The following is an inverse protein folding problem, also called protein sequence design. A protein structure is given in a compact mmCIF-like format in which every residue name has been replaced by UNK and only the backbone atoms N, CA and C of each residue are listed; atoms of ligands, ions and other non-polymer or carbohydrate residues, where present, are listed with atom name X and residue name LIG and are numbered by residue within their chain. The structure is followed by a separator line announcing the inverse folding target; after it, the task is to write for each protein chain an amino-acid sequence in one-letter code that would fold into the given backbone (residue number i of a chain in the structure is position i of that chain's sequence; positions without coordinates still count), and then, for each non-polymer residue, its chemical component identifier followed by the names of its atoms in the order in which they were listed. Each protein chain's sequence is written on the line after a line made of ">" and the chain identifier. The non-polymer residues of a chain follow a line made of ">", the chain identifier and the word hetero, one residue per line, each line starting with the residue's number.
data_IF_232039060565
#
_entry.id   IF_232039060565
#
_cell.length_a   1.000
_cell.length_b   1.000
_cell.length_c   1.000
_cell.angle_alpha   90.00
_cell.angle_beta   90.00
_cell.angle_gamma   90.00
#
_symmetry.space_group_name_H-M   'P 1'
#
loop_
_entity.id
_entity.type
_entity.pdbx_description
1 polymer ?
#
# COMPACT_ATOMS: atom_id res chain seq x y z
N UNK A 1 -25.27 10.59 -0.94
CA UNK A 1 -25.36 9.84 -2.42
C UNK A 1 -26.62 8.27 -2.02
N UNK A 2 -27.84 8.52 -2.63
CA UNK A 2 -28.87 7.23 -2.47
C UNK A 2 -27.93 6.23 -3.04
N UNK A 3 -27.68 4.95 -3.00
CA UNK A 3 -27.59 3.99 -3.78
C UNK A 3 -28.86 3.14 -4.39
N UNK A 4 -29.24 2.90 -5.29
CA UNK A 4 -30.19 2.85 -6.39
C UNK A 4 -29.74 0.99 -5.90
N UNK A 5 -30.58 0.56 -5.80
CA UNK A 5 -30.52 -1.03 -5.74
C UNK A 5 -31.02 -1.54 -6.98
N UNK A 6 -30.26 -2.06 -8.08
CA UNK A 6 -30.03 -2.24 -9.09
C UNK A 6 -31.38 -3.69 -9.29
N UNK A 7 -32.24 -3.77 -9.91
CA UNK A 7 -33.69 -4.01 -9.76
C UNK A 7 -33.28 -5.78 -10.67
N UNK A 8 -34.11 -6.74 -9.83
CA UNK A 8 -33.93 -8.14 -10.62
C UNK A 8 -33.71 -8.73 -12.23
N UNK A 9 -32.21 -8.36 -12.32
CA UNK A 9 -31.23 -8.10 -13.32
C UNK A 9 -30.07 -8.94 -13.08
N UNK A 10 -29.84 -10.18 -13.74
CA UNK A 10 -28.25 -10.49 -14.07
C UNK A 10 -27.33 -9.86 -13.34
N UNK A 11 -27.16 -10.32 -11.98
CA UNK A 11 -26.11 -9.59 -11.55
C UNK A 11 -24.72 -10.64 -11.35
N UNK A 12 -24.21 -10.15 -12.33
CA UNK A 12 -22.33 -10.73 -12.72
C UNK A 12 -21.83 -10.74 -11.28
N UNK A 13 -21.31 -10.01 -10.76
CA UNK A 13 -20.60 -9.77 -9.64
C UNK A 13 -21.52 -10.62 -8.48
N UNK A 14 -22.34 -10.61 -7.92
CA UNK A 14 -22.71 -12.07 -7.26
C UNK A 14 -22.49 -13.12 -7.77
N UNK A 15 -22.78 -13.44 -8.82
CA UNK A 15 -22.53 -14.87 -9.66
C UNK A 15 -21.18 -15.08 -9.69
N UNK A 16 -20.34 -14.38 -9.57
CA UNK A 16 -18.89 -14.34 -10.12
C UNK A 16 -18.11 -14.84 -8.12
N UNK A 17 -19.34 -13.99 -7.39
CA UNK A 17 -18.54 -14.32 -5.33
C UNK A 17 -19.31 -16.08 -5.61
N UNK A 18 -20.40 -16.16 -5.99
CA UNK A 18 -20.71 -17.50 -5.49
C UNK A 18 -20.10 -18.56 -6.15
N UNK A 19 -19.63 -18.28 -7.35
CA UNK A 19 -17.93 -19.27 -8.01
C UNK A 19 -16.92 -19.26 -7.67
N UNK A 20 -16.59 -17.76 -6.79
CA UNK A 20 -15.17 -17.40 -5.72
C UNK A 20 -15.61 -18.29 -4.78
N UNK A 21 -16.68 -18.76 -3.80
CA UNK A 21 -17.07 -18.79 -2.58
C UNK A 21 -16.60 -20.67 -2.43
N UNK A 22 -17.27 -21.22 -4.07
CA UNK A 22 -17.11 -22.24 -3.83
C UNK A 22 -15.74 -22.90 -4.48
N UNK A 23 -15.18 -22.24 -5.29
CA UNK A 23 -13.59 -22.67 -5.57
C UNK A 23 -12.29 -21.12 -5.44
N UNK A 24 -11.79 -20.87 -4.36
CA UNK A 24 -10.84 -19.56 -3.77
C UNK A 24 -9.90 -19.45 -4.95
N UNK A 25 -9.47 -20.58 -5.80
CA UNK A 25 -8.03 -20.32 -6.80
C UNK A 25 -8.93 -20.08 -8.04
N UNK A 26 -9.59 -19.63 -8.46
CA UNK A 26 -9.93 -19.54 -9.77
C UNK A 26 -9.67 -18.36 -10.63
N UNK A 27 -8.56 -18.43 -11.95
CA UNK A 27 -8.10 -17.50 -12.60
C UNK A 27 -9.31 -16.55 -12.85
N UNK A 28 -8.95 -15.26 -13.05
CA UNK A 28 -9.93 -14.18 -13.57
C UNK A 28 -10.80 -14.78 -15.34
N UNK A 29 -10.20 -15.95 -16.04
CA UNK A 29 -10.23 -16.10 -17.34
C UNK A 29 -11.04 -17.67 -16.97
N UNK A 30 -10.85 -17.96 -16.12
CA UNK A 30 -11.82 -19.28 -15.66
C UNK A 30 -13.10 -19.01 -15.21
N UNK A 31 -13.24 -18.35 -14.76
CA UNK A 31 -14.27 -17.14 -14.19
C UNK A 31 -15.13 -16.94 -15.26
N UNK A 32 -14.98 -16.02 -16.92
CA UNK A 32 -15.34 -15.54 -17.60
C UNK A 32 -15.84 -16.95 -18.31
N UNK A 33 -14.92 -18.31 -18.65
CA UNK A 33 -15.42 -18.68 -19.54
C UNK A 33 -16.37 -20.30 -18.29
N UNK A 34 -16.44 -19.72 -17.40
CA UNK A 34 -17.34 -20.32 -16.18
C UNK A 34 -18.70 -19.40 -16.98
N UNK A 35 -18.90 -18.19 -17.00
CA UNK A 35 -19.89 -17.56 -16.82
C UNK A 35 -20.55 -17.79 -18.05
N UNK A 36 -19.46 -17.56 -19.59
CA UNK A 36 -20.14 -17.64 -20.40
C UNK A 36 -20.94 -18.71 -21.18
N UNK A 37 -20.61 -20.02 -20.11
CA UNK A 37 -21.07 -21.46 -20.01
C UNK A 37 -22.80 -21.71 -19.39
N UNK A 38 -22.48 -20.85 -18.17
CA UNK A 38 -23.67 -20.50 -17.58
C UNK A 38 -25.16 -19.51 -17.94
N UNK A 39 -24.46 -18.63 -19.09
CA UNK A 39 -25.27 -17.61 -19.14
C UNK A 39 -24.60 -17.17 -20.66
N UNK A 40 -25.45 -17.88 -21.56
CA UNK A 40 -24.65 -17.76 -23.05
C UNK A 40 -25.69 -16.41 -23.86
N UNK A 41 -26.45 -15.80 -23.04
CA UNK A 41 -27.36 -15.12 -23.56
C UNK A 41 -27.43 -13.65 -23.08
N UNK A 42 -26.87 -13.75 -22.31
CA UNK A 42 -25.86 -12.12 -21.85
C UNK A 42 -24.79 -11.59 -22.18
N UNK A 43 -24.75 -10.71 -22.71
CA UNK A 43 -23.69 -10.01 -23.45
C UNK A 43 -22.52 -9.62 -22.05
N UNK A 44 -21.82 -10.96 -22.17
CA UNK A 44 -20.67 -10.48 -20.73
C UNK A 44 -19.27 -10.01 -21.27
N UNK A 45 -19.27 -8.83 -21.23
CA UNK A 45 -17.89 -8.14 -21.81
C UNK A 45 -16.70 -8.78 -20.82
N UNK A 46 -15.66 -9.07 -20.96
CA UNK A 46 -14.69 -9.63 -20.56
C UNK A 46 -13.86 -8.23 -19.79
N UNK A 47 -14.51 -7.02 -20.59
CA UNK A 47 -13.56 -5.81 -19.53
C UNK A 47 -14.13 -6.21 -18.11
N UNK A 48 -15.46 -6.15 -18.10
CA UNK A 48 -16.83 -6.13 -16.80
C UNK A 48 -16.62 -7.02 -15.94
N UNK A 49 -16.35 -8.36 -16.26
CA UNK A 49 -15.77 -9.43 -15.98
C UNK A 49 -14.67 -9.63 -15.01
N UNK A 50 -13.63 -8.66 -15.31
CA UNK A 50 -12.44 -8.54 -14.78
C UNK A 50 -12.32 -7.47 -13.53
N UNK A 51 -13.21 -6.49 -13.82
CA UNK A 51 -13.61 -5.46 -13.02
C UNK A 51 -14.88 -5.95 -11.57
N UNK A 52 -15.43 -6.66 -11.88
CA UNK A 52 -16.17 -7.32 -11.17
C UNK A 52 -15.71 -8.35 -10.32
N UNK A 53 -14.64 -9.63 -11.24
CA UNK A 53 -14.04 -10.30 -10.56
C UNK A 53 -13.01 -9.94 -9.31
N UNK A 54 -12.22 -9.00 -9.67
CA UNK A 54 -11.25 -7.71 -8.89
C UNK A 54 -12.06 -7.66 -7.84
N UNK A 55 -13.08 -6.88 -7.88
CA UNK A 55 -14.00 -6.55 -6.60
C UNK A 55 -14.55 -7.86 -5.79
N UNK A 56 -14.87 -8.77 -6.38
CA UNK A 56 -15.39 -10.09 -5.89
C UNK A 56 -14.24 -10.63 -5.15
N UNK A 57 -12.90 -10.62 -5.41
CA UNK A 57 -11.91 -11.59 -4.77
C UNK A 57 -11.56 -10.41 -3.63
N UNK A 58 -11.43 -9.01 -3.31
CA UNK A 58 -11.29 -8.15 -2.61
C UNK A 58 -12.48 -8.27 -1.42
N UNK A 59 -13.54 -8.54 -1.96
CA UNK A 59 -14.83 -8.75 -0.83
C UNK A 59 -14.57 -10.25 -0.03
N UNK A 60 -14.11 -11.40 -0.39
CA UNK A 60 -13.56 -12.27 0.03
C UNK A 60 -12.31 -12.36 0.86
N UNK A 61 -11.44 -11.20 0.35
CA UNK A 61 -10.13 -10.98 0.96
C UNK A 61 -9.28 -11.97 0.88
N UNK A 62 -9.61 -12.92 -0.54
CA UNK A 62 -8.36 -13.38 -1.34
C UNK A 62 -7.52 -12.33 -2.09
N UNK A 63 -7.74 -11.53 -2.19
CA UNK A 63 -7.04 -10.22 -2.93
C UNK A 63 -5.07 -10.54 -1.94
N UNK A 64 -4.87 -10.64 -3.51
CA UNK A 64 -3.18 -10.45 -2.96
C UNK A 64 -3.05 -9.07 -2.02
N UNK A 65 -2.21 -9.00 -1.38
CA UNK A 65 -1.28 -7.86 -0.75
C UNK A 65 -0.39 -7.35 -1.93
N UNK A 66 -0.82 -7.21 -3.30
CA UNK A 66 -0.23 -5.86 -4.26
C UNK A 66 -0.28 -4.87 -3.17
N UNK A 67 1.15 -4.76 -2.84
CA UNK A 67 1.59 -3.40 -2.38
C UNK A 67 1.45 -2.06 -2.83
N UNK A 68 0.07 -1.27 -1.91
CA UNK A 68 0.02 -0.54 -2.20
C UNK A 68 0.51 0.72 -3.09
N UNK A 69 0.68 0.69 -4.21
CA UNK A 69 1.34 1.82 -5.01
C UNK A 69 0.41 2.77 -4.99
N UNK A 70 0.87 3.83 -3.33
CA UNK A 70 -0.19 4.96 -3.43
C UNK A 70 0.20 5.62 -4.79
N UNK A 71 -1.05 5.53 -5.33
CA UNK A 71 -1.26 6.81 -6.76
C UNK A 71 -1.82 7.55 -5.83
N UNK A 72 -0.91 8.90 -5.98
CA UNK A 72 -0.81 10.37 -5.90
C UNK A 72 -2.43 10.61 -6.54
N UNK A 73 -3.67 10.54 -5.72
CA UNK A 73 -4.31 11.35 -5.88
C UNK A 73 -3.82 12.95 -6.30
N UNK A 74 -3.77 13.42 -6.64
CA UNK A 74 -3.86 14.84 -7.38
C UNK A 74 -4.42 15.97 -5.82
N UNK A 75 -4.01 15.46 -4.71
CA UNK A 75 -4.21 16.53 -4.02
C UNK A 75 -3.30 17.85 -4.16
N UNK A 76 -4.32 18.63 -4.42
CA UNK A 76 -3.48 20.43 -4.68
C UNK A 76 -3.12 20.35 -3.22
N UNK A 77 -1.66 20.09 -3.01
CA UNK A 77 -0.74 20.34 -1.86
C UNK A 77 -0.60 21.91 -2.02
N UNK A 78 -1.41 22.85 -1.51
CA UNK A 78 -1.16 24.30 -1.35
C UNK A 78 0.40 24.37 -1.01
N UNK A 79 1.37 24.55 -1.75
CA UNK A 79 2.34 24.96 -1.45
C UNK A 79 2.56 25.89 -0.29
N UNK A 80 3.04 25.02 0.62
CA UNK A 80 3.32 25.62 1.93
C UNK A 80 5.12 26.35 1.94
N UNK A 81 5.17 27.38 1.55
CA UNK A 81 6.77 27.51 1.88
C UNK A 81 7.48 26.51 2.75
N UNK A 82 8.95 26.03 2.75
CA UNK A 82 9.55 25.61 3.42
C UNK A 82 9.95 26.41 4.35
N UNK A 83 9.50 26.55 5.42
CA UNK A 83 9.96 26.86 6.88
C UNK A 83 11.44 26.74 6.62
N UNK A 84 12.95 27.46 6.97
CA UNK A 84 14.21 27.61 6.84
C UNK A 84 14.46 26.80 7.90
N UNK A 85 13.74 26.27 8.76
CA UNK A 85 14.25 25.34 10.11
C UNK A 85 14.42 24.22 9.84
N UNK A 86 14.26 23.64 8.69
CA UNK A 86 14.26 22.18 7.67
C UNK A 86 16.00 21.89 7.34
N UNK A 87 16.67 23.22 7.04
CA UNK A 87 17.96 23.02 6.26
C UNK A 87 19.10 23.20 6.77
N UNK A 88 19.25 23.37 8.04
CA UNK A 88 20.60 23.77 9.06
C UNK A 88 20.69 22.78 9.59
N UNK A 89 21.60 22.37 8.48
CA UNK A 89 22.59 21.15 9.10
C UNK A 89 23.71 21.87 9.91
N UNK A 90 23.98 21.49 10.96
CA UNK A 90 25.06 21.75 11.80
C UNK A 90 26.23 21.80 11.25
N UNK A 91 27.19 22.66 10.37
CA UNK A 91 28.35 22.12 9.85
C UNK A 91 29.33 22.08 11.18
N UNK A 92 29.23 22.77 12.36
CA UNK A 92 29.61 22.33 13.10
C UNK A 92 29.82 21.07 13.59
N UNK A 93 29.03 20.81 13.99
CA UNK A 93 28.16 19.86 14.56
C UNK A 93 28.70 18.47 14.02
N UNK A 94 28.61 18.52 12.51
CA UNK A 94 29.10 17.27 11.64
C UNK A 94 31.10 17.30 11.65
N UNK A 95 31.36 18.76 11.88
CA UNK A 95 32.80 18.59 11.76
C UNK A 95 33.61 17.98 13.62
N UNK A 96 32.54 18.26 14.23
CA UNK A 96 32.97 17.58 15.41
C UNK A 96 32.94 16.28 15.73
N UNK A 97 31.55 15.63 15.15
CA UNK A 97 31.41 14.08 14.60
C UNK A 97 32.41 13.53 13.93
N UNK A 98 33.24 14.49 13.15
CA UNK A 98 34.28 14.31 11.94
C UNK A 98 35.51 13.66 13.05
N UNK A 99 35.80 14.42 13.33
CA UNK A 99 37.34 14.53 14.58
C UNK A 99 37.14 13.68 16.04
N UNK A 100 36.05 13.37 16.36
CA UNK A 100 35.97 12.08 17.26
C UNK A 100 35.88 10.91 16.13
N UNK A 101 35.31 10.76 15.25
CA UNK A 101 35.79 9.35 14.40
C UNK A 101 36.99 9.39 14.28
N UNK A 102 38.09 10.52 13.69
CA UNK A 102 39.16 10.46 13.41
C UNK A 102 39.93 10.29 14.18
N UNK A 103 39.68 10.17 15.85
CA UNK A 103 40.13 10.33 17.07
C UNK A 103 40.37 8.93 17.89
N UNK A 104 39.08 8.42 17.54
CA UNK A 104 38.67 6.98 18.14
C UNK A 104 38.68 6.06 17.07
N UNK A 105 39.02 6.08 15.57
CA UNK A 105 39.04 5.07 14.87
C UNK A 105 37.59 4.06 14.78
N UNK A 106 36.68 3.83 15.54
CA UNK A 106 35.85 3.43 15.36
C UNK A 106 34.43 3.83 16.14
N UNK A 107 33.76 4.07 15.42
CA UNK A 107 32.46 4.69 15.69
C UNK A 107 31.18 4.02 16.58
N UNK A 108 31.35 2.69 16.61
CA UNK A 108 30.77 2.09 18.03
C UNK A 108 31.38 2.59 19.23
N UNK A 109 32.84 2.33 19.27
CA UNK A 109 33.60 2.81 20.87
C UNK A 109 32.86 4.22 21.11
N UNK A 110 33.10 5.09 20.01
CA UNK A 110 32.62 6.70 20.34
C UNK A 110 31.02 6.54 20.66
N UNK A 111 30.22 5.74 20.05
CA UNK A 111 28.63 5.72 21.19
C UNK A 111 28.76 5.00 22.37
N UNK A 112 29.71 4.09 22.34
CA UNK A 112 29.57 3.38 23.29
C UNK A 112 30.45 4.74 25.20
N UNK A 113 31.13 5.32 24.56
CA UNK A 113 32.06 6.07 25.48
C UNK A 113 30.89 7.25 25.60
N UNK A 114 30.03 8.06 24.50
CA UNK A 114 29.00 8.97 24.74
C UNK A 114 27.98 8.48 25.56
N UNK A 115 27.81 7.11 25.72
CA UNK A 115 26.43 6.81 27.00
C UNK A 115 27.14 6.77 28.27
N UNK A 116 28.40 6.67 28.34
CA UNK A 116 28.90 6.38 29.50
C UNK A 116 29.11 7.97 30.45
N UNK A 117 29.50 9.10 29.13
CA UNK A 117 29.66 9.89 30.13
C UNK A 117 27.92 10.80 30.20
N UNK A 118 27.13 10.27 29.05
CA UNK A 118 26.03 10.88 29.76
C UNK A 118 25.47 9.88 31.15
N UNK A 119 25.74 8.76 31.44
CA UNK A 119 25.53 8.00 32.48
C UNK A 119 25.81 8.80 33.90
N UNK A 120 27.11 9.48 33.67
CA UNK A 120 27.67 10.22 34.47
C UNK A 120 27.13 11.97 35.04
N UNK A 121 26.71 12.14 34.13
CA UNK A 121 25.99 13.78 34.06
C UNK A 121 24.82 13.70 34.49
N UNK A 122 24.05 12.27 34.66
CA UNK A 122 22.63 12.77 35.60
C UNK A 122 22.97 12.05 36.81
N UNK A 123 24.02 12.08 37.35
CA UNK A 123 24.07 11.79 39.13
C UNK A 123 24.48 13.20 39.70
#
# INVERSE_FOLDING_TARGET
>A
MAKKRSANGFNMAAEIRSLLEESRDLSGKEVYAGLKKKFPKQDINESSCGVAFSGARKKLGISAKRGKKRTTAKTTVRKMKPTAAAQAVDLNALQAAAKFVSEVGDAEKGIAAIRQLRSLQFQ
#
